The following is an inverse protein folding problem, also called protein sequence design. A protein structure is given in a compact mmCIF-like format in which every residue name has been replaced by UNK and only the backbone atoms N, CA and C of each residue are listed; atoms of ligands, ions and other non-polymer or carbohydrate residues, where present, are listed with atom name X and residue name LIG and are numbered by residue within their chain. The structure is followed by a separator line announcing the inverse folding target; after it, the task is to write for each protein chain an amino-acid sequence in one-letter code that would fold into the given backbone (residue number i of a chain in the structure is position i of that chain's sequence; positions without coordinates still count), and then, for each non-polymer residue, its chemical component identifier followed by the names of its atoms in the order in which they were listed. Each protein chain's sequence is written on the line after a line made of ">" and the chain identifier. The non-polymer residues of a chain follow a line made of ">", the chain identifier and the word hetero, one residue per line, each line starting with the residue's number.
data_IF_507559500376
#
_entry.id   IF_507559500376
#
_cell.length_a   1.000
_cell.length_b   1.000
_cell.length_c   1.000
_cell.angle_alpha   90.00
_cell.angle_beta   90.00
_cell.angle_gamma   90.00
#
_symmetry.space_group_name_H-M   'P 1'
#
loop_
_entity.id
_entity.type
_entity.pdbx_description
1 polymer ?
#
# COMPACT_ATOMS: atom_id res chain seq x y z
N UNK A 1 -4.02 -1.82 -35.97
CA UNK A 1 -4.04 -0.45 -35.22
C UNK A 1 -2.77 -0.17 -35.56
N UNK A 2 -1.60 0.61 -36.15
CA UNK A 2 -0.04 1.00 -36.02
C UNK A 2 -0.14 1.96 -34.52
N UNK A 3 -0.30 1.75 -33.85
CA UNK A 3 0.08 2.60 -32.31
C UNK A 3 1.46 3.65 -32.48
N UNK A 4 1.59 4.71 -32.90
CA UNK A 4 2.66 5.76 -33.27
C UNK A 4 3.34 6.34 -31.92
N UNK A 5 2.66 6.23 -30.82
CA UNK A 5 2.57 6.73 -29.33
C UNK A 5 3.81 6.15 -29.06
N UNK A 6 5.05 7.16 -29.30
CA UNK A 6 6.51 6.78 -28.28
C UNK A 6 6.62 6.45 -26.92
N UNK A 7 6.64 5.92 -25.80
CA UNK A 7 6.68 5.47 -24.29
C UNK A 7 7.74 6.72 -24.58
N UNK A 8 7.49 7.62 -23.47
CA UNK A 8 8.07 8.85 -22.65
C UNK A 8 8.45 8.86 -21.72
N UNK A 9 9.92 8.55 -20.61
CA UNK A 9 9.87 8.80 -19.52
C UNK A 9 11.54 8.12 -19.05
N UNK A 10 11.85 8.95 -18.09
CA UNK A 10 12.84 8.61 -17.53
C UNK A 10 13.50 7.23 -17.02
N UNK A 11 14.56 6.35 -17.36
CA UNK A 11 14.95 4.91 -17.10
C UNK A 11 15.42 5.16 -15.55
N UNK A 12 14.46 4.17 -14.85
CA UNK A 12 15.02 3.65 -13.72
C UNK A 12 16.47 3.72 -13.49
N UNK A 13 17.25 3.58 -12.06
CA UNK A 13 18.64 3.51 -12.38
C UNK A 13 18.47 1.60 -11.92
N UNK A 14 19.16 1.42 -12.69
CA UNK A 14 19.23 -0.21 -12.26
C UNK A 14 19.63 -0.47 -11.68
N UNK A 15 20.75 0.04 -10.59
CA UNK A 15 21.34 -0.09 -9.45
C UNK A 15 20.08 -0.13 -8.10
N UNK A 16 19.07 0.03 -8.54
CA UNK A 16 17.75 -0.38 -7.49
C UNK A 16 17.12 -1.90 -7.62
N UNK A 17 17.01 -2.29 -8.76
CA UNK A 17 17.00 -3.54 -8.88
C UNK A 17 16.55 -4.86 -7.94
N UNK A 18 17.54 -4.96 -7.48
CA UNK A 18 17.56 -5.16 -5.71
C UNK A 18 16.29 -4.90 -4.79
N UNK A 19 15.56 -4.20 -4.87
CA UNK A 19 14.54 -4.16 -4.27
C UNK A 19 13.12 -4.84 -4.96
N UNK A 20 13.12 -4.48 -6.47
CA UNK A 20 12.54 -5.61 -7.48
C UNK A 20 12.26 -7.15 -7.51
N UNK A 21 13.44 -7.54 -6.96
CA UNK A 21 13.85 -8.82 -6.11
C UNK A 21 13.53 -8.87 -4.95
N UNK A 22 13.63 -8.54 -4.19
CA UNK A 22 13.40 -8.44 -2.57
C UNK A 22 12.23 -8.57 -2.23
N UNK A 23 11.30 -8.00 -2.96
CA UNK A 23 9.61 -8.10 -3.00
C UNK A 23 9.00 -8.76 -3.68
N UNK A 24 9.47 -9.33 -4.60
CA UNK A 24 9.25 -9.80 -5.69
C UNK A 24 8.36 -9.39 -6.71
N UNK A 25 8.82 -8.12 -7.24
CA UNK A 25 8.10 -7.39 -7.87
C UNK A 25 8.98 -7.43 -9.53
N UNK A 26 9.95 -8.31 -10.05
CA UNK A 26 10.63 -8.77 -11.01
C UNK A 26 9.44 -9.28 -11.81
N UNK A 27 9.94 -9.16 -12.85
CA UNK A 27 9.16 -9.83 -14.46
C UNK A 27 9.37 -11.51 -13.92
N UNK A 28 10.32 -11.91 -12.99
CA UNK A 28 10.85 -13.31 -13.11
C UNK A 28 9.50 -14.32 -11.98
N UNK A 29 8.72 -13.10 -11.17
CA UNK A 29 7.72 -13.61 -10.32
C UNK A 29 6.47 -13.20 -11.02
N UNK A 30 6.17 -12.87 -12.26
CA UNK A 30 5.05 -12.87 -13.07
C UNK A 30 4.09 -13.70 -12.53
N UNK A 31 2.73 -13.65 -11.88
CA UNK A 31 1.54 -14.68 -11.77
C UNK A 31 0.99 -14.63 -13.21
N UNK A 32 0.84 -16.48 -13.19
CA UNK A 32 0.09 -16.72 -14.52
C UNK A 32 -1.07 -17.34 -14.39
N UNK A 33 -1.39 -17.11 -12.87
CA UNK A 33 -2.67 -17.92 -12.58
C UNK A 33 -3.66 -16.71 -11.22
N UNK A 34 -4.54 -17.15 -11.88
CA UNK A 34 -5.40 -15.98 -10.48
C UNK A 34 -5.49 -16.66 -9.56
N UNK A 35 -4.84 -15.55 -8.01
CA UNK A 35 -5.48 -16.23 -6.96
C UNK A 35 -7.01 -15.95 -6.48
N UNK A 36 -6.94 -16.89 -5.59
CA UNK A 36 -8.73 -16.99 -4.96
C UNK A 36 -8.13 -15.66 -3.75
N UNK A 37 -9.38 -14.67 -3.56
CA UNK A 37 -9.55 -14.09 -2.57
C UNK A 37 -9.89 -14.37 -1.70
N UNK A 38 -9.19 -13.70 -0.44
CA UNK A 38 -9.43 -14.25 0.87
C UNK A 38 -9.91 -13.13 1.08
N UNK A 39 -10.91 -14.12 2.19
CA UNK A 39 -11.76 -13.02 3.13
C UNK A 39 -11.21 -12.93 4.90
N UNK A 40 -11.95 -12.18 5.72
CA UNK A 40 -11.41 -12.12 7.15
C UNK A 40 -11.88 -13.12 7.49
N UNK A 41 -10.52 -13.74 8.60
CA UNK A 41 -10.21 -14.72 9.22
C UNK A 41 -9.41 -16.05 8.59
N UNK A 42 -9.21 -15.70 6.94
CA UNK A 42 -8.47 -16.69 6.23
C UNK A 42 -7.09 -16.44 6.80
N UNK A 43 -6.22 -17.22 7.19
CA UNK A 43 -4.37 -17.11 7.15
C UNK A 43 -3.92 -16.00 6.75
N UNK A 44 -4.19 -16.19 5.03
CA UNK A 44 -3.24 -15.78 3.96
C UNK A 44 -4.32 -14.31 3.62
N UNK A 45 -5.16 -13.72 4.56
CA UNK A 45 -6.21 -12.17 4.55
C UNK A 45 -5.31 -11.74 6.18
N UNK A 46 -5.05 -10.88 5.70
CA UNK A 46 -3.91 -9.78 6.50
C UNK A 46 -4.20 -8.00 6.75
N UNK A 47 -4.72 -7.84 8.02
CA UNK A 47 -4.69 -6.49 8.50
C UNK A 47 -3.50 -5.75 8.57
N UNK A 48 -2.79 -4.62 7.77
CA UNK A 48 -1.76 -4.05 8.06
C UNK A 48 -1.63 -2.74 8.33
N UNK A 49 -0.97 -2.26 9.63
CA UNK A 49 -0.97 -1.05 9.90
C UNK A 49 0.80 -0.55 9.88
N UNK A 50 0.73 1.20 10.53
CA UNK A 50 2.25 0.91 10.89
C UNK A 50 1.86 1.97 11.75
N UNK A 51 2.68 2.36 12.82
CA UNK A 51 2.60 3.92 14.09
C UNK A 51 4.25 3.91 14.15
N UNK A 52 4.60 5.47 14.72
CA UNK A 52 5.29 5.11 15.65
C UNK A 52 4.97 5.65 17.09
N UNK A 53 5.45 5.91 17.99
CA UNK A 53 5.05 5.96 19.48
C UNK A 53 3.95 7.20 19.90
N UNK A 54 4.13 8.37 18.78
CA UNK A 54 3.63 9.49 19.13
C UNK A 54 2.07 8.81 18.66
N UNK A 55 1.82 7.89 17.87
CA UNK A 55 0.29 7.49 17.39
C UNK A 55 -0.02 6.07 17.76
N UNK A 56 0.42 5.85 19.31
CA UNK A 56 0.08 4.54 19.89
C UNK A 56 -0.97 4.39 20.51
N UNK A 57 -1.66 6.09 20.94
CA UNK A 57 -2.91 5.52 21.30
C UNK A 57 -3.84 5.35 20.70
N UNK A 58 -4.15 5.93 19.30
CA UNK A 58 -4.59 5.31 17.99
C UNK A 58 -4.44 4.31 17.57
N UNK A 59 -3.29 3.79 17.26
CA UNK A 59 -2.88 2.27 16.92
C UNK A 59 -3.58 1.48 17.83
N UNK A 60 -3.57 1.63 19.01
CA UNK A 60 -3.97 0.33 20.42
C UNK A 60 -5.48 0.95 20.07
N UNK A 61 -5.87 1.61 20.08
CA UNK A 61 -7.35 1.67 19.52
C UNK A 61 -7.71 0.95 17.99
N UNK A 62 -7.07 0.72 17.45
CA UNK A 62 -7.15 0.29 16.25
C UNK A 62 -7.11 -1.17 15.95
N UNK A 63 -6.45 -1.69 16.76
CA UNK A 63 -6.00 -3.01 17.34
C UNK A 63 -6.92 -3.65 17.90
N UNK A 64 -7.79 -3.06 19.08
CA UNK A 64 -8.73 -3.20 19.90
C UNK A 64 -10.47 -3.45 19.04
N UNK A 65 -10.30 -2.50 17.62
CA UNK A 65 -11.12 -2.54 17.19
C UNK A 65 -11.62 -3.65 16.04
N UNK A 66 -10.31 -3.68 15.13
CA UNK A 66 -10.06 -4.78 14.19
C UNK A 66 -10.44 -6.50 15.43
N UNK A 67 -9.81 -6.25 16.60
CA UNK A 67 -10.26 -7.17 17.48
C UNK A 67 -11.56 -8.00 17.64
N UNK A 68 -11.90 -6.40 17.93
CA UNK A 68 -13.56 -6.47 18.33
C UNK A 68 -14.39 -7.12 17.47
N UNK A 69 -14.10 -6.36 16.19
CA UNK A 69 -15.07 -6.52 14.83
C UNK A 69 -15.01 -7.89 14.02
N UNK A 70 -13.60 -8.17 14.33
CA UNK A 70 -13.19 -9.26 13.49
C UNK A 70 -12.69 -11.03 14.02
N UNK A 71 -12.81 -10.40 14.99
CA UNK A 71 -12.17 -11.63 16.24
C UNK A 71 -10.73 -12.09 15.95
N UNK A 72 -10.16 -12.52 17.29
CA UNK A 72 -9.10 -13.21 17.71
C UNK A 72 -8.30 -14.02 16.05
N UNK A 73 -8.93 -14.64 16.03
CA UNK A 73 -8.40 -15.43 14.39
C UNK A 73 -7.77 -14.39 13.36
N UNK A 74 -8.52 -13.19 13.29
CA UNK A 74 -7.82 -12.47 12.39
C UNK A 74 -6.37 -12.18 12.65
N UNK A 75 -5.53 -11.97 11.81
CA UNK A 75 -4.36 -11.76 11.86
C UNK A 75 -3.87 -10.00 11.07
N UNK A 76 -3.33 -9.54 12.37
CA UNK A 76 -2.65 -8.09 12.47
C UNK A 76 -1.23 -8.30 11.83
N UNK A 77 -0.93 -7.53 11.22
CA UNK A 77 0.90 -6.84 11.58
C UNK A 77 0.77 -5.61 10.93
N UNK A 78 1.41 -4.92 12.67
CA UNK A 78 1.87 -3.87 12.72
C UNK A 78 3.86 -3.76 12.70
N UNK A 79 3.82 -2.67 11.90
CA UNK A 79 5.16 -1.87 11.86
C UNK A 79 5.62 -1.03 13.18
N UNK A 80 6.49 -0.81 13.84
CA UNK A 80 7.38 0.23 14.30
C UNK A 80 7.78 0.85 13.18
N UNK A 81 7.50 2.00 13.34
CA UNK A 81 8.20 3.25 12.22
C UNK A 81 9.21 3.78 13.12
N UNK A 82 8.57 4.07 14.72
CA UNK A 82 9.71 4.62 15.77
C UNK A 82 9.42 4.78 16.91
N UNK A 83 10.23 3.80 17.65
CA UNK A 83 10.33 3.52 18.87
C UNK A 83 8.85 3.11 19.70
N UNK A 84 8.04 2.44 19.50
CA UNK A 84 6.76 1.82 19.73
C UNK A 84 7.34 0.68 20.78
N UNK A 85 8.34 -0.10 19.62
CA UNK A 85 8.88 -1.50 20.35
C UNK A 85 9.64 -1.15 21.48
N UNK A 86 10.41 -0.29 21.75
CA UNK A 86 11.00 0.33 22.94
C UNK A 86 10.24 0.43 24.32
N UNK A 87 9.01 0.97 24.33
CA UNK A 87 8.37 0.76 25.67
C UNK A 87 7.68 -0.82 25.73
N UNK A 88 8.84 -1.36 26.61
CA UNK A 88 8.26 -2.49 27.46
C UNK A 88 6.68 -2.49 27.95
N UNK A 89 6.48 -1.37 29.23
CA UNK A 89 5.23 -1.77 29.04
C UNK A 89 3.92 -1.42 27.82
N UNK A 90 4.06 -0.83 26.70
CA UNK A 90 3.07 -1.39 25.89
C UNK A 90 3.64 -2.52 25.11
N UNK A 91 4.48 -3.20 25.25
CA UNK A 91 5.16 -4.22 24.08
C UNK A 91 4.07 -5.19 24.97
N UNK A 92 4.72 -5.36 26.50
CA UNK A 92 3.40 -6.24 27.43
C UNK A 92 1.91 -6.66 27.43
N UNK A 93 1.34 -5.41 27.18
CA UNK A 93 0.11 -4.78 26.31
C UNK A 93 -0.51 -5.83 25.34
N UNK A 94 0.57 -5.87 24.24
CA UNK A 94 0.75 -5.91 22.80
C UNK A 94 0.43 -7.29 22.09
N UNK A 95 2.18 -7.97 23.51
CA UNK A 95 2.07 -9.00 23.10
C UNK A 95 0.81 -10.13 23.86
N UNK A 96 0.08 -9.18 24.15
CA UNK A 96 -1.21 -10.42 24.82
C UNK A 96 -2.13 -10.08 23.87
N UNK A 97 -1.98 -9.64 23.08
CA UNK A 97 -2.88 -9.64 21.71
C UNK A 97 -3.14 -10.77 20.80
N UNK A 98 -3.89 -11.94 20.87
CA UNK A 98 -4.04 -12.65 19.77
C UNK A 98 -3.87 -12.53 18.39
N UNK A 99 -3.02 -13.05 17.96
CA UNK A 99 -2.66 -13.40 16.23
C UNK A 99 -1.46 -11.97 15.81
N UNK A 100 -1.93 -11.07 16.62
CA UNK A 100 -0.55 -9.59 16.61
C UNK A 100 0.77 -10.15 16.17
N UNK A 101 1.35 -9.82 15.22
CA UNK A 101 2.75 -9.37 14.76
C UNK A 101 3.54 -8.27 14.38
N UNK A 102 4.51 -8.10 15.29
CA UNK A 102 5.19 -6.82 15.02
C UNK A 102 6.30 -7.15 13.85
N UNK A 103 6.73 -6.03 13.45
CA UNK A 103 8.08 -6.11 12.46
C UNK A 103 8.96 -4.66 12.76
N UNK A 104 9.89 -4.10 13.00
CA UNK A 104 10.31 -3.04 12.78
C UNK A 104 10.83 -2.85 11.06
N UNK A 105 10.23 -1.30 11.05
CA UNK A 105 10.61 -0.84 9.47
C UNK A 105 11.98 -0.54 9.28
N UNK A 106 12.68 -0.75 8.63
CA UNK A 106 13.83 -0.88 8.11
C UNK A 106 14.40 0.74 7.20
N UNK A 107 14.72 1.53 7.80
CA UNK A 107 14.67 2.89 6.92
C UNK A 107 15.82 3.21 6.01
N UNK A 108 16.60 2.04 6.32
CA UNK A 108 17.87 2.06 5.42
C UNK A 108 17.60 1.62 4.26
N UNK A 109 16.16 0.74 4.12
CA UNK A 109 16.16 0.16 2.12
C UNK A 109 15.44 1.58 1.65
N UNK A 110 14.92 3.01 1.86
CA UNK A 110 14.70 3.83 1.20
C UNK A 110 15.94 4.36 0.60
N UNK A 111 15.79 4.41 -0.53
CA UNK A 111 16.96 5.02 -1.58
C UNK A 111 17.01 6.19 -1.14
N UNK A 112 18.31 7.01 -0.77
CA UNK A 112 18.47 8.59 -0.61
C UNK A 112 17.48 9.04 0.28
N UNK A 113 18.64 10.36 1.19
CA UNK A 113 17.20 10.30 2.39
C UNK A 113 16.01 11.40 2.40
N UNK A 114 15.65 11.85 1.39
CA UNK A 114 14.24 12.06 0.71
C UNK A 114 13.68 11.51 0.81
N UNK A 115 13.19 10.30 1.21
CA UNK A 115 11.95 9.22 1.51
C UNK A 115 12.07 9.07 3.08
N UNK A 116 12.78 9.55 4.04
CA UNK A 116 13.34 9.26 5.44
C UNK A 116 11.66 9.48 6.31
N UNK A 117 11.86 10.75 5.61
CA UNK A 117 10.52 12.04 6.33
C UNK A 117 9.54 11.00 6.41
N UNK A 118 8.72 10.39 7.61
CA UNK A 118 7.60 9.86 8.12
C UNK A 118 6.35 10.51 7.70
N UNK A 119 6.65 11.79 7.56
CA UNK A 119 5.43 12.68 6.59
C UNK A 119 5.43 12.70 5.24
N UNK A 120 6.10 12.02 4.49
CA UNK A 120 6.40 11.49 2.53
C UNK A 120 5.07 10.67 2.86
N UNK A 121 5.06 9.61 3.72
CA UNK A 121 4.17 8.40 3.72
C UNK A 121 4.67 7.47 2.51
N UNK A 122 5.76 8.17 1.90
CA UNK A 122 6.19 6.97 1.18
C UNK A 122 6.75 5.78 1.73
N UNK A 123 6.75 5.65 2.14
CA UNK A 123 7.37 4.16 2.88
C UNK A 123 6.22 3.10 3.61
N UNK A 124 4.66 3.50 3.15
CA UNK A 124 3.57 2.69 3.29
C UNK A 124 3.80 1.68 2.07
N UNK A 125 4.59 1.84 1.21
CA UNK A 125 4.37 1.03 0.08
C UNK A 125 5.46 -0.27 -0.45
N UNK A 126 6.23 0.31 0.97
CA UNK A 126 7.65 -0.61 1.67
C UNK A 126 6.43 -1.50 2.42
N UNK A 127 5.74 -1.13 2.89
CA UNK A 127 5.09 -1.91 4.02
C UNK A 127 4.40 -2.83 3.23
N UNK A 128 3.76 -2.30 2.43
CA UNK A 128 2.66 -3.07 1.64
C UNK A 128 3.49 -4.63 0.88
N UNK A 129 4.17 -3.74 0.22
CA UNK A 129 4.99 -5.14 -0.86
C UNK A 129 5.28 -5.88 -0.05
N UNK A 130 6.51 -5.93 1.37
CA UNK A 130 6.53 -6.80 2.00
C UNK A 130 5.86 -8.01 2.31
N UNK A 131 4.48 -7.55 2.68
CA UNK A 131 3.76 -8.42 3.28
C UNK A 131 2.97 -8.57 2.16
N UNK A 132 2.43 -8.00 0.96
CA UNK A 132 2.30 -9.11 -0.36
C UNK A 132 2.93 -9.83 -0.58
N UNK A 133 4.29 -10.13 -0.44
CA UNK A 133 5.33 -10.94 -0.58
C UNK A 133 5.04 -12.50 -0.15
N UNK A 134 3.87 -12.13 1.00
CA UNK A 134 3.63 -13.06 2.36
C UNK A 134 2.15 -13.90 2.13
N UNK A 135 1.13 -12.25 1.66
CA UNK A 135 -0.07 -13.34 2.07
C UNK A 135 -0.93 -12.59 0.29
N UNK A 136 -2.11 -12.92 0.71
CA UNK A 136 -2.95 -12.90 -0.71
C UNK A 136 -3.97 -11.60 -0.68
N UNK A 137 -4.15 -11.81 0.52
CA UNK A 137 -4.79 -9.97 0.53
C UNK A 137 -4.86 -9.37 1.29
N UNK A 138 -4.66 -8.09 1.41
CA UNK A 138 -3.69 -7.28 2.43
C UNK A 138 -4.99 -6.03 2.43
N UNK A 139 -5.42 -5.93 3.86
CA UNK A 139 -5.97 -4.81 4.12
C UNK A 139 -5.23 -4.33 4.67
N UNK A 140 -4.44 -2.68 3.97
CA UNK A 140 -3.92 -1.82 4.72
C UNK A 140 -4.55 -0.77 5.42
N UNK A 141 -4.37 -0.03 6.98
CA UNK A 141 -5.20 0.45 7.63
C UNK A 141 -4.52 1.23 8.32
N UNK A 142 -4.13 3.09 7.93
CA UNK A 142 -3.91 3.93 9.23
C UNK A 142 -4.51 3.94 10.39
N UNK A 143 -3.85 4.11 11.27
CA UNK A 143 -4.68 3.90 13.09
C UNK A 143 -5.65 5.05 13.06
N UNK A 144 -5.96 5.95 12.18
CA UNK A 144 -7.13 6.51 12.39
C UNK A 144 -8.59 5.90 11.85
N UNK A 145 -8.22 4.82 11.53
CA UNK A 145 -9.27 4.32 10.83
C UNK A 145 -10.44 3.04 11.94
N UNK A 146 -11.36 3.49 11.69
CA UNK A 146 -12.59 2.74 12.69
C UNK A 146 -13.27 1.72 11.92
N UNK A 147 -13.61 0.41 12.00
CA UNK A 147 -14.35 -0.32 11.39
C UNK A 147 -15.67 -0.30 12.58
N UNK A 148 -17.27 0.38 12.30
CA UNK A 148 -18.23 -0.36 12.17
C UNK A 148 -18.98 -1.72 11.99
N UNK A 149 -18.20 -2.56 10.91
CA UNK A 149 -18.39 -3.99 10.83
C UNK A 149 -17.19 -4.60 10.33
N UNK A 150 -17.57 -5.94 10.55
CA UNK A 150 -16.81 -6.71 9.97
C UNK A 150 -16.86 -7.32 8.77
N UNK A 151 -17.78 -6.88 7.91
CA UNK A 151 -18.43 -7.09 6.34
C UNK A 151 -17.39 -6.69 5.66
N UNK A 152 -16.42 -6.49 4.65
CA UNK A 152 -15.62 -6.26 3.78
C UNK A 152 -16.38 -7.07 2.48
N UNK A 153 -17.29 -8.14 2.30
CA UNK A 153 -17.55 -8.65 1.27
C UNK A 153 -17.80 -7.76 0.33
N UNK A 154 -18.90 -6.60 0.39
CA UNK A 154 -19.33 -5.56 -0.79
C UNK A 154 -17.72 -5.06 -1.46
N UNK A 155 -16.47 -4.56 -0.66
CA UNK A 155 -14.95 -4.67 -1.56
C UNK A 155 -14.93 -6.01 -1.99
N UNK A 156 -14.43 -7.34 -1.58
CA UNK A 156 -13.92 -8.44 -2.18
C UNK A 156 -14.68 -8.98 -2.55
N UNK A 157 -15.67 -9.44 -2.22
CA UNK A 157 -16.33 -10.24 -3.76
C UNK A 157 -16.98 -9.47 -5.29
N UNK A 158 -16.45 -8.25 -5.20
CA UNK A 158 -16.20 -8.24 -6.44
C UNK A 158 -15.21 -8.11 -7.18
N UNK A 159 -13.96 -7.82 -6.40
CA UNK A 159 -12.71 -8.27 -6.60
C UNK A 159 -12.38 -9.85 -7.04
N UNK A 160 -13.25 -10.62 -6.20
CA UNK A 160 -12.87 -12.10 -6.58
C UNK A 160 -13.81 -12.49 -7.96
N UNK A 161 -14.80 -11.89 -7.97
CA UNK A 161 -15.51 -11.60 -9.55
C UNK A 161 -15.17 -11.51 -10.93
N UNK A 162 -13.90 -10.36 -10.83
CA UNK A 162 -13.31 -9.27 -11.73
C UNK A 162 -14.24 -8.41 -12.24
N UNK A 163 -15.05 -7.95 -11.05
CA UNK A 163 -16.24 -7.08 -11.96
C UNK A 163 -15.25 -5.75 -11.11
N UNK A 164 -14.54 -5.59 -10.70
CA UNK A 164 -13.21 -4.36 -9.78
C UNK A 164 -11.86 -4.87 -9.88
N UNK A 165 -11.18 -3.46 -10.20
CA UNK A 165 -9.56 -4.12 -10.24
C UNK A 165 -9.01 -4.39 -8.49
N UNK A 166 -8.16 -5.12 -8.54
CA UNK A 166 -7.31 -5.70 -7.28
C UNK A 166 -7.01 -5.09 -6.38
N UNK A 167 -7.09 -3.76 -6.64
CA UNK A 167 -6.51 -3.13 -5.26
C UNK A 167 -7.81 -1.72 -5.49
N UNK A 168 -7.99 -1.34 -4.43
CA UNK A 168 -9.33 -0.33 -4.13
C UNK A 168 -8.74 -0.05 -2.58
N UNK A 169 -9.23 1.83 -2.78
CA UNK A 169 -9.25 2.77 -2.43
C UNK A 169 -10.74 3.29 -2.42
N UNK A 170 -10.91 2.98 -1.35
CA UNK A 170 -12.49 3.43 -1.24
C UNK A 170 -13.00 4.93 -0.82
N UNK A 171 -11.58 5.99 -0.94
CA UNK A 171 -12.08 7.26 0.14
C UNK A 171 -11.48 8.16 -1.28
N UNK A 172 -11.97 8.97 -1.57
CA UNK A 172 -12.22 10.42 -2.37
C UNK A 172 -11.29 11.54 -1.38
N UNK A 173 -10.00 11.78 -1.26
CA UNK A 173 -9.36 12.95 -1.06
C UNK A 173 -9.93 14.44 -1.17
N UNK A 174 -11.22 14.84 -1.56
CA UNK A 174 -11.54 15.94 -2.27
C UNK A 174 -10.73 16.67 -3.20
N UNK A 175 -9.68 16.81 -3.52
CA UNK A 175 -9.35 17.51 -4.49
C UNK A 175 -8.55 16.06 -5.73
N UNK A 176 -8.59 17.06 -6.76
CA UNK A 176 -6.87 15.92 -7.92
C UNK A 176 -6.01 15.71 -7.76
N UNK A 177 -5.44 14.86 -8.83
CA UNK A 177 -4.06 14.45 -8.25
C UNK A 177 -2.82 15.25 -8.69
N UNK A 178 -3.30 16.32 -9.75
CA UNK A 178 -2.79 17.52 -10.49
C UNK A 178 -2.04 18.57 -9.08
N UNK A 179 -2.89 18.25 -8.25
CA UNK A 179 -2.60 19.51 -7.26
C UNK A 179 -1.93 19.18 -6.19
N UNK A 180 -1.90 17.61 -6.20
CA UNK A 180 -0.93 16.84 -5.16
C UNK A 180 0.52 16.55 -5.32
N UNK A 181 0.34 16.31 -6.75
CA UNK A 181 1.20 15.64 -7.24
C UNK A 181 2.54 16.36 -7.52
N UNK A 182 3.46 16.47 -7.06
CA UNK A 182 4.61 17.18 -7.71
C UNK A 182 5.15 16.98 -9.11
N UNK A 183 5.28 17.93 -10.06
CA UNK A 183 5.24 18.15 -11.44
C UNK A 183 6.30 16.60 -11.99
N UNK A 184 7.63 16.76 -10.84
CA UNK A 184 8.86 16.11 -11.20
C UNK A 184 8.55 14.19 -11.38
N UNK A 185 7.89 13.99 -10.89
CA UNK A 185 6.81 12.84 -11.02
C UNK A 185 6.84 12.48 -12.07
N UNK A 186 5.96 12.82 -12.90
CA UNK A 186 5.42 12.44 -14.39
C UNK A 186 6.34 12.03 -15.01
N UNK A 187 7.99 12.43 -14.91
CA UNK A 187 9.19 12.50 -15.70
C UNK A 187 9.16 10.65 -15.68
N UNK A 188 8.76 10.64 -14.60
CA UNK A 188 9.26 8.67 -14.30
C UNK A 188 8.18 8.27 -15.09
N UNK A 189 7.03 8.40 -15.18
CA UNK A 189 5.49 7.47 -15.70
C UNK A 189 5.98 7.30 -16.88
N UNK A 190 6.06 5.97 -17.68
CA UNK A 190 5.15 5.69 -19.07
C UNK A 190 4.40 6.29 -19.96
N UNK A 191 4.18 7.70 -20.12
CA UNK A 191 3.35 8.12 -20.70
C UNK A 191 3.25 8.55 -22.20
N UNK A 192 2.41 8.24 -23.03
CA UNK A 192 2.03 8.59 -24.35
C UNK A 192 2.40 10.08 -24.87
N UNK A 193 2.45 10.79 -23.99
CA UNK A 193 2.54 12.13 -24.35
C UNK A 193 3.79 13.03 -23.44
N UNK A 194 4.40 14.10 -24.29
CA UNK A 194 5.42 15.03 -23.60
C UNK A 194 4.87 15.46 -22.45
N UNK A 195 5.02 15.12 -21.49
CA UNK A 195 4.21 15.75 -19.97
C UNK A 195 5.17 16.94 -19.41
N UNK A 196 4.40 18.22 -20.19
CA UNK A 196 5.36 19.73 -19.73
C UNK A 196 4.46 19.91 -18.24
N UNK A 197 5.41 20.19 -16.98
CA UNK A 197 5.07 20.73 -15.81
C UNK A 197 4.10 21.59 -15.85
N UNK A 198 4.08 22.71 -16.85
CA UNK A 198 2.64 23.51 -16.72
C UNK A 198 1.62 23.18 -17.55
N UNK A 199 1.25 21.91 -17.99
CA UNK A 199 0.10 21.83 -18.92
C UNK A 199 0.06 20.30 -18.10
N UNK A 200 -0.67 19.97 -17.16
CA UNK A 200 -1.25 18.72 -16.11
C UNK A 200 -2.28 18.75 -16.76
N UNK A 201 -2.99 19.76 -17.00
CA UNK A 201 -4.38 19.71 -16.95
C UNK A 201 -5.06 20.07 -18.29
N UNK A 202 -4.44 20.14 -19.39
CA UNK A 202 -4.24 20.31 -20.66
C UNK A 202 -4.13 18.54 -21.00
N UNK A 203 -3.07 17.68 -20.42
CA UNK A 203 -3.06 16.46 -20.48
C UNK A 203 -3.76 15.39 -19.93
N UNK A 204 -4.26 15.66 -18.59
CA UNK A 204 -5.21 15.18 -18.10
C UNK A 204 -6.87 15.67 -18.38
N UNK A 205 -7.03 16.05 -18.73
CA UNK A 205 -8.26 17.27 -18.67
C UNK A 205 -8.54 17.43 -17.80
N UNK A 206 -10.08 17.12 -17.26
CA UNK A 206 -10.11 17.52 -15.64
C UNK A 206 -8.97 16.74 -14.67
N UNK A 207 -9.12 16.97 -13.84
CA UNK A 207 -8.17 16.83 -12.61
C UNK A 207 -8.67 16.07 -12.12
N UNK A 208 -7.72 14.44 -12.18
CA UNK A 208 -8.50 12.90 -12.14
C UNK A 208 -8.18 13.20 -10.62
N UNK A 209 -9.56 12.70 -10.09
CA UNK A 209 -9.55 12.64 -8.68
C UNK A 209 -8.16 11.59 -8.06
N UNK A 210 -8.19 12.36 -6.40
CA UNK A 210 -7.21 11.52 -6.19
C UNK A 210 -7.91 10.83 -4.36
N UNK A 211 -7.29 9.50 -4.25
CA UNK A 211 -7.88 8.96 -3.30
C UNK A 211 -7.03 8.55 -2.23
N UNK A 212 -7.61 8.50 -0.82
CA UNK A 212 -6.91 8.57 0.45
C UNK A 212 -6.49 7.27 0.57
N UNK A 213 -4.82 7.34 1.02
CA UNK A 213 -4.34 5.89 1.13
C UNK A 213 -4.40 5.56 2.49
N UNK A 214 -5.66 5.78 3.57
CA UNK A 214 -5.93 5.57 4.89
C UNK A 214 -6.18 3.96 4.79
N UNK A 215 -6.79 3.83 4.24
CA UNK A 215 -8.18 2.23 3.94
C UNK A 215 -7.23 1.62 2.41
N UNK A 216 -6.54 0.56 2.18
CA UNK A 216 -6.65 0.36 1.16
C UNK A 216 -6.42 -1.05 1.22
N UNK A 217 -7.51 -1.78 0.50
CA UNK A 217 -7.71 -3.22 -0.27
C UNK A 217 -6.69 -3.82 -1.15
N UNK A 218 -5.92 -4.57 -0.97
CA UNK A 218 -4.69 -5.22 -2.33
C UNK A 218 -5.40 -6.64 -2.27
N UNK A 219 -5.31 -7.06 -3.31
CA UNK A 219 -5.63 -8.34 -3.23
C UNK A 219 -4.14 -8.78 -4.66
N UNK A 220 -3.30 -10.14 -4.04
CA UNK A 220 -2.04 -10.26 -4.83
C UNK A 220 -2.89 -11.28 -6.31
N UNK A 221 -2.01 -10.27 -7.51
CA UNK A 221 -2.33 -10.65 -8.83
C UNK A 221 -1.22 -10.16 -9.36
N UNK A 222 -1.29 -10.39 -10.82
CA UNK A 222 -0.52 -9.85 -11.97
C UNK A 222 -0.26 -8.00 -12.05
N UNK A 223 -1.92 -7.91 -12.21
CA UNK A 223 -1.54 -6.29 -12.00
C UNK A 223 -1.21 -5.18 -10.78
N UNK A 224 -1.66 -6.37 -9.32
CA UNK A 224 -1.04 -5.59 -8.44
C UNK A 224 0.79 -5.52 -8.13
N UNK A 225 1.33 -6.58 -8.59
CA UNK A 225 2.36 -6.69 -9.02
C UNK A 225 3.25 -5.66 -10.00
N UNK A 226 2.32 -4.93 -10.75
CA UNK A 226 2.52 -4.30 -11.66
C UNK A 226 2.79 -3.15 -11.19
N UNK A 227 1.44 -3.37 -11.06
CA UNK A 227 1.25 -1.41 -10.11
C UNK A 227 2.44 -1.29 -9.13
N UNK A 228 2.85 -2.12 -7.98
CA UNK A 228 3.53 -2.11 -7.22
C UNK A 228 5.08 -1.68 -7.58
N UNK A 229 5.15 -2.34 -8.67
CA UNK A 229 6.86 -2.48 -9.22
C UNK A 229 7.03 -1.00 -9.84
N UNK A 230 6.26 -0.36 -10.28
CA UNK A 230 6.08 1.01 -10.94
C UNK A 230 6.45 1.97 -9.62
N UNK A 231 5.40 1.98 -8.60
CA UNK A 231 5.73 2.54 -7.68
C UNK A 231 6.77 2.82 -7.10
N UNK A 232 7.47 1.29 -6.68
CA UNK A 232 8.78 1.69 -6.46
C UNK A 232 10.09 1.82 -7.39
N UNK A 233 9.53 2.03 -8.48
CA UNK A 233 10.86 2.72 -9.47
C UNK A 233 10.17 4.35 -9.82
N UNK A 234 9.49 4.77 -9.29
CA UNK A 234 9.01 6.05 -9.45
C UNK A 234 8.82 7.22 -8.40
#
# INVERSE_FOLDING_TARGET
>A
MNDSRRFRGKKFNCSFAWLLERYKLSGKYALKEQIKVKFPGHPKFVFVTAASAKYFPSLRMLIANIKQQFGCRQKIIAYDLENVTKNTKWMAQLNSVCELEWRIFDFSQLVNGRVRHLHSYSWKIFVIADVLSEFDTVAWVDTSIFFGSNNLSPILAPIQKGQIGPVQMPSNSHHGMNIATHPGMYEYLPLFTNFEPTKTNKWTGNDPPQFESNFVILHKSEQTRQLMKWYYLT
#
